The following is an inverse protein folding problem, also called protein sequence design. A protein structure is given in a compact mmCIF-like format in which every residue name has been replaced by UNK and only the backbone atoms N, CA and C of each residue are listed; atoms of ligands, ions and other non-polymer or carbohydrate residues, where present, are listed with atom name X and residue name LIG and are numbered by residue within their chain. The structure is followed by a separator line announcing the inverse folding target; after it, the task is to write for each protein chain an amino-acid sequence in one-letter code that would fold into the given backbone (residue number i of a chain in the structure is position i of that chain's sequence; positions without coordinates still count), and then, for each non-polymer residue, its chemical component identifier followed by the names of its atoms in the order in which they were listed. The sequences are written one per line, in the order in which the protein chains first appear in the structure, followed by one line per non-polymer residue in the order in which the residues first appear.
data_IF_021575561841
#
_entry.id   IF_021575561841
#
_cell.length_a   1.000
_cell.length_b   1.000
_cell.length_c   1.000
_cell.angle_alpha   90.00
_cell.angle_beta   90.00
_cell.angle_gamma   90.00
#
_symmetry.space_group_name_H-M   'P 1'
#
loop_
_entity.id
_entity.type
_entity.pdbx_description
1 polymer ?
#
# COMPACT_ATOMS: atom_id res chain seq x y z
N UNK A 1 16.03 -27.54 6.95
CA UNK A 1 16.75 -26.29 6.23
C UNK A 1 15.65 -25.10 5.88
N UNK A 2 15.77 -24.00 7.22
CA UNK A 2 15.47 -22.91 7.40
C UNK A 2 16.59 -22.21 6.28
N UNK A 3 15.82 -21.99 4.76
CA UNK A 3 16.11 -21.04 3.84
C UNK A 3 16.12 -19.54 4.57
N UNK A 4 17.27 -19.45 5.18
CA UNK A 4 17.55 -17.91 5.34
C UNK A 4 17.10 -17.08 4.94
N UNK A 5 15.88 -16.43 4.39
CA UNK A 5 15.00 -15.58 3.45
C UNK A 5 16.00 -14.39 4.52
N UNK A 6 17.18 -13.64 3.50
CA UNK A 6 17.46 -12.47 4.45
C UNK A 6 16.39 -11.33 4.02
N UNK A 7 15.12 -10.80 4.63
CA UNK A 7 14.51 -10.02 4.76
C UNK A 7 15.63 -8.94 4.22
N UNK A 8 15.59 -8.47 3.35
CA UNK A 8 16.60 -7.01 2.62
C UNK A 8 16.10 -6.10 3.62
N UNK A 9 17.34 -5.93 4.75
CA UNK A 9 17.68 -5.00 5.77
C UNK A 9 17.56 -3.43 5.09
N UNK A 10 17.30 -3.76 3.81
CA UNK A 10 17.17 -2.31 3.44
C UNK A 10 15.54 -2.23 3.34
N UNK A 11 15.13 -1.40 3.79
CA UNK A 11 13.76 -0.88 3.98
C UNK A 11 13.16 -0.27 2.31
N UNK A 12 12.07 -1.13 1.82
CA UNK A 12 11.82 -0.23 0.44
C UNK A 12 11.29 0.83 0.36
N UNK A 13 12.13 1.48 -0.92
CA UNK A 13 12.12 3.39 -0.21
C UNK A 13 11.32 3.62 -1.47
N UNK A 14 10.49 2.86 -2.47
CA UNK A 14 9.12 2.66 -3.24
C UNK A 14 8.11 1.59 -3.02
N UNK A 15 6.79 2.46 -3.22
CA UNK A 15 5.54 0.89 -3.57
C UNK A 15 6.84 0.08 -4.23
N UNK A 16 6.95 0.54 -5.62
CA UNK A 16 7.22 -0.47 -6.86
C UNK A 16 8.18 -1.56 -6.49
N UNK A 17 9.39 -1.07 -5.46
CA UNK A 17 10.11 -2.04 -4.67
C UNK A 17 9.51 -3.17 -3.70
N UNK A 18 8.57 -2.50 -2.94
CA UNK A 18 7.93 -3.69 -2.61
C UNK A 18 7.52 -4.59 -3.25
N UNK A 19 6.59 -4.31 -4.38
CA UNK A 19 5.70 -4.91 -4.69
C UNK A 19 6.43 -6.51 -5.78
N UNK A 20 7.47 -5.56 -6.19
CA UNK A 20 8.73 -6.50 -6.80
C UNK A 20 9.29 -7.43 -5.86
N UNK A 21 9.92 -7.47 -4.66
CA UNK A 21 10.13 -7.99 -3.87
C UNK A 21 9.32 -9.58 -3.34
N UNK A 22 8.32 -9.14 -3.62
CA UNK A 22 6.68 -10.45 -3.35
C UNK A 22 6.72 -10.47 -4.77
N UNK A 23 6.35 -10.25 -5.73
CA UNK A 23 6.32 -10.73 -7.31
C UNK A 23 7.59 -11.67 -8.00
N UNK A 24 8.45 -10.99 -7.89
CA UNK A 24 9.72 -12.08 -8.42
C UNK A 24 9.90 -13.10 -8.02
N UNK A 25 9.62 -13.76 -6.54
CA UNK A 25 10.01 -14.99 -6.40
C UNK A 25 8.61 -15.81 -6.65
N UNK A 26 7.56 -15.50 -6.67
CA UNK A 26 6.20 -15.95 -6.66
C UNK A 26 6.50 -16.06 -9.08
N UNK A 27 7.12 -15.15 -9.25
CA UNK A 27 7.22 -15.42 -11.17
C UNK A 27 8.10 -16.64 -10.98
N UNK A 28 9.15 -16.44 -10.90
CA UNK A 28 10.07 -17.59 -10.78
C UNK A 28 10.20 -18.48 -10.71
N UNK A 29 8.77 -19.06 -10.01
CA UNK A 29 8.26 -20.27 -9.26
C UNK A 29 8.90 -20.92 -7.64
N UNK A 30 10.00 -19.89 -7.21
CA UNK A 30 10.61 -20.21 -5.82
C UNK A 30 9.68 -20.79 -5.06
N UNK A 31 8.86 -19.12 -4.94
CA UNK A 31 7.08 -19.49 -3.97
C UNK A 31 6.52 -19.44 -4.21
N UNK A 32 5.09 -20.39 -3.44
CA UNK A 32 3.99 -20.62 -4.13
C UNK A 32 3.09 -19.16 -3.63
N UNK A 33 2.00 -18.66 -4.15
CA UNK A 33 1.50 -17.67 -3.89
C UNK A 33 0.86 -17.84 -2.56
N UNK A 34 0.36 -19.14 -2.43
CA UNK A 34 -0.89 -19.65 -0.78
C UNK A 34 0.48 -19.34 0.06
N UNK A 35 1.68 -19.70 0.22
CA UNK A 35 2.78 -18.94 1.49
C UNK A 35 2.88 -17.85 1.68
N UNK A 36 3.56 -16.84 0.72
CA UNK A 36 3.57 -15.90 0.30
C UNK A 36 2.32 -15.06 0.73
N UNK A 37 0.89 -15.27 0.75
CA UNK A 37 0.01 -14.92 1.38
C UNK A 37 -0.18 -14.80 2.66
N UNK A 38 0.62 -15.63 3.48
CA UNK A 38 0.39 -15.76 5.19
C UNK A 38 1.26 -15.09 5.61
N UNK A 39 1.94 -14.41 4.60
CA UNK A 39 3.32 -13.34 5.31
C UNK A 39 2.89 -12.00 4.79
N UNK A 40 2.93 -11.94 3.77
CA UNK A 40 2.32 -10.55 3.33
C UNK A 40 1.44 -9.36 3.70
N UNK A 41 1.56 -8.50 3.77
CA UNK A 41 0.95 -7.59 4.67
C UNK A 41 -0.31 -7.34 3.92
N UNK A 42 -0.11 -7.84 2.65
CA UNK A 42 -1.42 -7.23 1.78
C UNK A 42 -2.08 -8.44 1.44
N UNK A 43 -3.50 -8.56 0.72
CA UNK A 43 -4.32 -9.49 0.61
C UNK A 43 -3.85 -10.61 -0.47
N UNK A 44 -3.93 -11.69 -0.78
CA UNK A 44 -4.07 -12.56 -1.90
C UNK A 44 -4.29 -12.25 -3.26
N UNK A 45 -5.94 -11.36 -3.07
CA UNK A 45 -5.98 -10.68 -4.40
C UNK A 45 -5.15 -9.88 -5.17
N UNK A 46 -4.81 -9.11 -4.36
CA UNK A 46 -3.80 -8.50 -4.15
C UNK A 46 -2.32 -8.76 -5.28
N UNK A 47 -1.75 -9.95 -4.29
CA UNK A 47 -0.69 -10.36 -5.07
C UNK A 47 -1.43 -10.83 -6.72
N UNK A 48 -2.02 -11.32 -6.55
CA UNK A 48 -2.76 -12.21 -8.00
C UNK A 48 -2.86 -11.33 -8.92
N UNK A 49 -3.06 -9.68 -9.02
CA UNK A 49 -3.07 -8.93 -9.67
C UNK A 49 -1.63 -8.36 -9.82
N UNK A 50 -0.56 -8.19 -9.14
CA UNK A 50 0.18 -7.66 -9.18
C UNK A 50 1.06 -8.62 -10.46
N UNK A 51 1.00 -10.29 -9.58
CA UNK A 51 1.77 -11.31 -10.55
C UNK A 51 1.32 -11.02 -12.32
N UNK A 52 -0.31 -11.06 -12.31
CA UNK A 52 -0.73 -10.78 -13.60
C UNK A 52 -0.14 -9.72 -14.17
N UNK A 53 0.12 -8.55 -13.63
CA UNK A 53 0.44 -7.05 -14.22
C UNK A 53 1.64 -7.32 -14.08
N UNK A 54 2.78 -8.22 -13.51
CA UNK A 54 3.82 -8.12 -13.80
C UNK A 54 4.32 -9.08 -14.96
N UNK A 55 3.18 -10.19 -15.16
CA UNK A 55 3.50 -11.13 -16.89
C UNK A 55 3.42 -10.25 -17.72
N UNK A 56 2.48 -9.36 -17.42
CA UNK A 56 2.03 -8.73 -19.06
C UNK A 56 2.90 -7.70 -19.01
N UNK A 57 3.22 -6.78 -18.20
CA UNK A 57 4.25 -5.85 -18.43
C UNK A 57 5.53 -5.35 -17.78
N UNK A 58 5.71 -6.63 -17.22
CA UNK A 58 6.88 -6.54 -16.24
C UNK A 58 7.21 -5.60 -15.03
N UNK A 59 8.37 -5.12 -15.21
CA UNK A 59 8.27 -4.06 -13.59
C UNK A 59 7.62 -2.54 -13.78
N UNK A 60 7.22 -2.50 -15.06
CA UNK A 60 6.62 -1.27 -15.21
C UNK A 60 5.06 -1.71 -15.01
N UNK A 61 4.71 -2.63 -14.75
CA UNK A 61 3.72 -2.85 -14.45
C UNK A 61 3.05 -3.14 -13.00
N UNK A 62 4.00 -2.73 -12.12
CA UNK A 62 4.09 -2.62 -11.04
C UNK A 62 3.99 -1.22 -10.27
N UNK A 63 4.01 -0.19 -11.52
CA UNK A 63 4.37 1.01 -10.79
C UNK A 63 2.66 1.86 -9.93
N UNK A 64 2.72 2.35 -8.89
CA UNK A 64 1.64 2.65 -8.81
C UNK A 64 1.33 4.42 -9.77
N UNK A 65 -0.26 3.28 -9.57
CA UNK A 65 -0.73 4.31 -10.75
C UNK A 65 -1.77 5.75 -10.34
N UNK A 66 -2.08 5.34 -8.75
CA UNK A 66 -2.57 6.92 -8.54
C UNK A 66 -2.12 7.90 -8.86
N UNK A 67 -2.80 8.40 -9.57
CA UNK A 67 -3.15 10.05 -9.78
C UNK A 67 -3.16 11.43 -8.55
N UNK A 68 -3.90 10.60 -7.60
CA UNK A 68 -4.34 11.12 -6.73
C UNK A 68 -3.49 12.27 -6.46
N UNK A 69 -3.69 13.65 -6.25
CA UNK A 69 -3.31 14.72 -6.11
C UNK A 69 -2.04 15.16 -4.44
N UNK A 70 -1.56 14.48 -4.46
CA UNK A 70 -0.35 15.16 -2.85
C UNK A 70 -1.21 16.32 -2.17
N UNK A 71 -1.13 17.24 -2.62
CA UNK A 71 -1.68 18.71 -2.43
C UNK A 71 -2.91 19.11 -3.44
N UNK A 72 -3.88 19.35 -3.03
CA UNK A 72 -5.03 19.89 -3.65
C UNK A 72 -4.85 21.88 -3.76
N UNK A 73 -4.77 21.98 -4.82
CA UNK A 73 -4.77 23.68 -4.57
C UNK A 73 -6.00 24.28 -3.95
N UNK A 74 -7.05 23.73 -3.55
CA UNK A 74 -8.34 23.83 -2.67
C UNK A 74 -8.46 23.45 -1.84
N UNK A 75 -7.08 22.73 -1.37
CA UNK A 75 -7.20 21.93 0.18
C UNK A 75 -7.56 23.05 1.23
N UNK A 76 -8.71 22.93 1.95
CA UNK A 76 -8.80 23.79 2.77
C UNK A 76 -7.95 23.76 4.01
N UNK A 77 -7.65 24.98 4.66
CA UNK A 77 -6.36 25.49 5.39
C UNK A 77 -6.39 24.68 6.58
N UNK A 78 -5.05 24.10 7.13
CA UNK A 78 -4.60 23.49 7.92
C UNK A 78 -5.67 23.15 9.77
N UNK A 79 -5.72 25.12 9.84
CA UNK A 79 -5.95 25.42 10.63
C UNK A 79 -7.39 25.12 11.30
N UNK A 80 -8.23 24.81 9.86
CA UNK A 80 -9.87 24.35 9.45
C UNK A 80 -9.73 23.11 9.92
N UNK A 81 -9.26 22.19 9.29
CA UNK A 81 -8.97 20.47 9.55
C UNK A 81 -8.63 20.53 11.06
N UNK A 82 -7.78 21.30 11.75
CA UNK A 82 -7.52 20.87 13.14
C UNK A 82 -8.56 21.27 13.89
N UNK A 83 -8.91 22.77 13.49
CA UNK A 83 -10.76 23.40 14.40
C UNK A 83 -11.71 22.09 14.39
N UNK A 84 -11.38 21.56 13.28
CA UNK A 84 -12.62 20.46 13.32
C UNK A 84 -12.78 19.24 13.92
N UNK A 85 -11.45 18.82 13.80
CA UNK A 85 -10.80 17.77 14.55
C UNK A 85 -10.97 17.56 15.79
N UNK A 86 -10.91 19.10 16.50
CA UNK A 86 -10.82 19.40 17.79
C UNK A 86 -12.10 19.01 17.86
N UNK A 87 -13.36 20.23 17.35
CA UNK A 87 -14.74 20.46 17.98
C UNK A 87 -14.99 18.66 17.66
N UNK A 88 -14.59 18.25 16.90
CA UNK A 88 -15.50 16.84 16.93
C UNK A 88 -14.81 15.60 18.00
N UNK A 89 -13.85 15.59 18.41
CA UNK A 89 -13.28 15.13 19.47
C UNK A 89 -13.94 15.44 20.76
N UNK A 90 -14.10 16.99 20.94
CA UNK A 90 -14.58 17.67 22.13
C UNK A 90 -16.18 17.52 22.40
N UNK A 91 -17.17 17.34 21.48
CA UNK A 91 -18.44 17.48 21.04
C UNK A 91 -18.92 16.25 20.81
N UNK A 92 -17.93 14.67 20.50
CA UNK A 92 -18.41 13.64 20.25
C UNK A 92 -19.33 13.43 19.55
N UNK A 93 -20.29 14.33 18.25
CA UNK A 93 -20.88 14.67 17.76
C UNK A 93 -20.25 14.33 16.17
N UNK A 94 -20.15 13.15 15.86
CA UNK A 94 -19.56 12.76 14.58
C UNK A 94 -20.00 13.09 13.04
N UNK A 95 -21.48 12.59 12.84
CA UNK A 95 -22.13 13.46 11.85
C UNK A 95 -23.23 14.31 12.52
N UNK A 96 -23.99 14.59 13.33
CA UNK A 96 -24.16 15.36 13.88
C UNK A 96 -23.98 16.84 13.71
N UNK A 97 -24.87 17.51 13.01
CA UNK A 97 -24.32 19.37 12.87
C UNK A 97 -24.07 19.87 14.78
N UNK A 98 -22.92 21.10 14.65
CA UNK A 98 -22.62 21.27 16.18
C UNK A 98 -23.42 22.67 15.91
N UNK A 99 -24.71 22.48 16.98
CA UNK A 99 -25.47 23.87 16.97
C UNK A 99 -24.43 25.14 17.59
#
# INVERSE_FOLDING_TARGET
MIVSWGMSIHMPTTIKEERLRWVVPIYQKELKLKDVAKVCPHSKRSLERWVAAYKKYGARGLEPKSTRPKSHPRETEIRIKERIIDLRKKTRKCALKLK
#
